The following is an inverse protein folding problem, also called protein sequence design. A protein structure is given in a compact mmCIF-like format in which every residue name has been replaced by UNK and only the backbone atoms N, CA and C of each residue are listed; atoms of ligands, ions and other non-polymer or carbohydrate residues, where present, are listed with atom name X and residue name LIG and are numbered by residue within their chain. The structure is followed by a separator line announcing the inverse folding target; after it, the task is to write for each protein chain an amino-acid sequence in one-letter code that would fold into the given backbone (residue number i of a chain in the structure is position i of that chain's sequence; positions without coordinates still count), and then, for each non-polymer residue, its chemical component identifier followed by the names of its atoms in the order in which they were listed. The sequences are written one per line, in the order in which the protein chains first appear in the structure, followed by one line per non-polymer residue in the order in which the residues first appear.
data_IF_956685017016
#
_entry.id   IF_956685017016
#
_cell.length_a   1.000
_cell.length_b   1.000
_cell.length_c   1.000
_cell.angle_alpha   90.00
_cell.angle_beta   90.00
_cell.angle_gamma   90.00
#
_symmetry.space_group_name_H-M   'P 1'
#
loop_
_entity.id
_entity.type
_entity.pdbx_description
1 polymer ?
#
# COMPACT_ATOMS: atom_id res chain seq x y z
N UNK A 1 30.33 -5.99 -4.15
CA UNK A 1 29.00 -5.14 -5.19
C UNK A 1 28.04 -5.20 -4.00
N UNK A 2 27.23 -3.84 -3.48
CA UNK A 2 26.55 -3.14 -2.87
C UNK A 2 24.73 -4.01 -3.53
N UNK A 3 24.78 -4.36 -2.92
CA UNK A 3 22.79 -4.59 -3.48
C UNK A 3 22.35 -3.18 -3.51
N UNK A 4 20.87 -2.52 -4.60
CA UNK A 4 20.53 -2.28 -4.41
C UNK A 4 19.75 -1.75 -3.37
N UNK A 5 19.44 -0.21 -3.11
CA UNK A 5 19.09 0.54 -1.98
C UNK A 5 16.91 -0.58 -1.81
N UNK A 6 16.23 -0.82 -1.26
CA UNK A 6 14.64 -0.95 -1.43
C UNK A 6 14.40 0.19 -0.24
N UNK A 7 13.11 0.81 -0.63
CA UNK A 7 12.31 1.59 0.45
C UNK A 7 10.95 0.73 0.15
N UNK A 8 10.61 0.48 1.46
CA UNK A 8 9.27 -0.74 2.12
C UNK A 8 8.79 0.35 3.12
N UNK A 9 7.35 0.03 2.58
CA UNK A 9 6.00 0.67 3.90
C UNK A 9 4.83 -0.92 3.91
N UNK A 10 5.17 -0.84 5.23
CA UNK A 10 3.53 -1.36 5.52
C UNK A 10 2.49 0.30 5.88
N UNK A 11 0.90 -0.54 5.52
CA UNK A 11 0.29 0.69 5.41
C UNK A 11 -1.09 0.12 5.75
N UNK A 12 -1.64 0.60 7.03
CA UNK A 12 -2.56 0.54 7.88
C UNK A 12 -3.98 1.12 7.66
N UNK A 13 -4.96 0.56 6.74
CA UNK A 13 -6.22 0.88 6.43
C UNK A 13 -7.23 -0.09 7.31
N UNK A 14 -8.09 1.61 7.74
CA UNK A 14 -9.60 0.75 7.64
C UNK A 14 -10.52 1.18 6.48
N UNK A 15 -11.53 -0.02 6.89
CA UNK A 15 -12.73 0.19 6.05
C UNK A 15 -13.86 -0.26 6.51
N UNK A 16 -14.38 1.15 7.12
CA UNK A 16 -15.49 0.98 8.20
C UNK A 16 -17.17 0.20 7.60
N UNK A 17 -17.13 0.80 5.83
CA UNK A 17 -18.31 0.38 4.88
C UNK A 17 -18.87 -1.22 4.29
N UNK A 18 -17.61 -1.97 5.00
CA UNK A 18 -17.20 -2.94 4.40
C UNK A 18 -17.99 -4.12 5.68
N UNK A 19 -19.25 -5.15 5.13
CA UNK A 19 -20.09 -6.29 5.60
C UNK A 19 -19.68 -7.72 5.92
N UNK A 20 -18.33 -8.13 4.61
CA UNK A 20 -17.74 -8.70 4.65
C UNK A 20 -16.64 -9.00 3.76
N UNK A 21 -15.84 -9.70 3.40
CA UNK A 21 -14.56 -10.32 3.21
C UNK A 21 -14.56 -9.98 1.39
N UNK A 22 -15.71 -10.00 1.25
CA UNK A 22 -15.97 -10.05 -0.48
C UNK A 22 -15.73 -8.26 -0.58
N UNK A 23 -16.38 -7.70 0.51
CA UNK A 23 -16.51 -6.22 0.40
C UNK A 23 -15.08 -5.39 0.75
N UNK A 24 -14.16 -6.14 1.13
CA UNK A 24 -13.02 -5.52 1.69
C UNK A 24 -11.76 -6.10 0.41
N UNK A 25 -12.13 -7.00 -0.26
CA UNK A 25 -11.20 -7.64 -1.42
C UNK A 25 -11.81 -6.75 -2.32
N UNK A 26 -13.14 -6.62 -2.64
CA UNK A 26 -13.23 -4.98 -3.68
C UNK A 26 -12.10 -3.64 -3.39
N UNK A 27 -12.40 -3.50 -2.67
CA UNK A 27 -11.36 -2.13 -2.00
C UNK A 27 -10.37 -2.06 -2.22
N UNK A 28 -9.33 -3.26 -1.30
CA UNK A 28 -8.45 -3.53 -1.60
C UNK A 28 -7.77 -3.89 -2.98
N UNK A 29 -8.32 -4.99 -3.60
CA UNK A 29 -8.04 -4.97 -5.35
C UNK A 29 -7.76 -3.86 -6.06
N UNK A 30 -8.75 -3.28 -5.92
CA UNK A 30 -8.60 -2.19 -6.65
C UNK A 30 -7.60 -1.13 -6.38
N UNK A 31 -7.69 -0.55 -5.16
CA UNK A 31 -6.32 0.30 -4.74
C UNK A 31 -5.04 -0.40 -5.26
N UNK A 32 -4.59 -1.63 -5.22
CA UNK A 32 -3.60 -2.48 -5.69
C UNK A 32 -3.64 -2.32 -6.84
N UNK A 33 -4.31 -2.41 -7.53
CA UNK A 33 -4.72 -2.59 -9.25
C UNK A 33 -4.08 -1.12 -9.75
N UNK A 34 -5.23 -0.42 -9.24
CA UNK A 34 -4.48 0.96 -9.38
C UNK A 34 -3.07 1.86 -8.95
N UNK A 35 -2.36 0.87 -8.14
CA UNK A 35 -1.11 1.17 -7.75
C UNK A 35 -0.18 0.89 -8.57
N UNK A 36 -0.04 -0.42 -8.63
CA UNK A 36 0.48 -1.06 -10.18
C UNK A 36 0.22 -0.78 -11.10
N UNK A 37 -0.70 -0.02 -11.95
CA UNK A 37 -0.89 0.42 -12.36
C UNK A 37 -0.27 1.85 -13.21
N UNK A 38 -0.34 2.51 -12.08
CA UNK A 38 0.27 3.62 -11.76
C UNK A 38 2.14 3.27 -11.96
N UNK A 39 2.11 2.96 -10.87
CA UNK A 39 3.98 2.85 -10.59
C UNK A 39 4.58 1.98 -10.71
N UNK A 40 5.61 1.90 -10.65
CA UNK A 40 6.43 0.45 -11.00
C UNK A 40 7.07 -0.09 -9.66
N UNK A 41 5.86 -0.87 -8.69
CA UNK A 41 6.11 -0.96 -7.27
C UNK A 41 5.43 -2.40 -7.13
N UNK A 42 6.21 -3.33 -6.40
CA UNK A 42 5.47 -4.22 -4.98
C UNK A 42 4.40 -3.68 -4.30
N UNK A 43 3.30 -4.39 -4.76
CA UNK A 43 2.22 -3.82 -3.57
C UNK A 43 1.44 -4.82 -3.16
N UNK A 44 1.15 -5.58 -1.96
CA UNK A 44 0.00 -6.71 -1.66
C UNK A 44 -0.37 -6.95 -0.61
N UNK A 45 -1.71 -7.16 -0.20
CA UNK A 45 -2.47 -7.55 1.31
C UNK A 45 -1.59 -8.39 2.18
N UNK A 46 -0.87 -7.64 2.69
CA UNK A 46 0.20 -8.66 4.05
C UNK A 46 -0.57 -9.42 4.91
N UNK A 47 -1.38 -8.57 5.46
CA UNK A 47 -1.93 -9.31 6.95
C UNK A 47 -3.66 -8.92 6.91
N UNK A 48 -4.02 -8.86 8.28
CA UNK A 48 -5.82 -8.80 8.85
C UNK A 48 -6.17 -9.40 7.26
N UNK A 49 -6.01 -10.20 7.00
CA UNK A 49 -6.77 -10.98 5.59
C UNK A 49 -8.02 -11.69 6.40
N UNK A 50 -8.48 -12.06 7.50
CA UNK A 50 -9.79 -12.11 8.45
C UNK A 50 -10.49 -11.65 9.07
N UNK A 51 -10.11 -10.11 8.71
CA UNK A 51 -10.82 -8.97 9.07
C UNK A 51 -11.16 -8.15 8.06
N UNK A 52 -12.30 -8.13 7.96
CA UNK A 52 -13.18 -7.43 6.74
C UNK A 52 -13.41 -5.64 6.68
N UNK A 53 -12.99 -4.95 8.15
CA UNK A 53 -12.94 -3.58 8.29
C UNK A 53 -11.42 -3.26 8.58
N UNK A 54 -10.45 -4.05 8.42
CA UNK A 54 -9.17 -3.66 8.51
C UNK A 54 -8.17 -4.37 6.75
N UNK A 55 -7.40 -3.71 6.46
CA UNK A 55 -6.67 -4.14 5.85
C UNK A 55 -5.26 -3.70 5.93
N UNK A 56 -4.18 -4.65 5.51
CA UNK A 56 -2.45 -4.39 6.00
C UNK A 56 -2.18 -3.82 4.54
N UNK A 57 -1.48 -2.94 3.90
CA UNK A 57 -0.47 -3.16 2.77
C UNK A 57 0.82 -3.23 2.68
N UNK A 58 1.33 -4.10 2.42
CA UNK A 58 2.69 -4.37 1.93
C UNK A 58 2.63 -3.27 0.75
N UNK A 59 3.92 -2.75 0.75
CA UNK A 59 4.54 -1.95 -0.77
C UNK A 59 6.22 -2.13 -0.61
N UNK A 60 6.52 -2.49 -1.66
CA UNK A 60 7.84 -2.13 -2.03
C UNK A 60 8.67 -1.15 -3.37
N UNK A 61 9.33 -0.57 -3.26
CA UNK A 61 10.09 0.00 -4.41
C UNK A 61 11.88 -0.51 -4.11
N UNK A 62 12.27 -0.85 -5.38
CA UNK A 62 13.82 -0.69 -5.83
C UNK A 62 14.21 0.34 -6.62
N UNK A 63 15.50 0.87 -6.66
CA UNK A 63 15.99 2.05 -7.22
C UNK A 63 17.70 1.46 -7.02
N UNK A 64 17.98 2.46 -7.92
CA UNK A 64 19.64 2.56 -8.12
C UNK A 64 20.03 3.43 -6.64
N UNK A 65 19.31 4.48 -5.96
CA UNK A 65 19.65 5.42 -5.14
C UNK A 65 18.42 5.40 -4.24
N UNK A 66 18.98 5.40 -2.67
CA UNK A 66 17.82 5.46 -1.96
C UNK A 66 16.71 6.90 -1.76
N UNK A 67 17.70 7.63 -2.00
CA UNK A 67 16.45 8.91 -2.23
C UNK A 67 15.27 8.87 -3.38
N UNK A 68 15.59 7.99 -4.88
CA UNK A 68 14.93 7.84 -5.62
C UNK A 68 13.51 6.83 -5.02
N UNK A 69 14.20 5.84 -4.38
CA UNK A 69 13.54 4.54 -3.49
C UNK A 69 12.17 5.34 -2.91
N UNK A 70 13.06 6.41 -2.04
CA UNK A 70 12.14 6.87 -1.33
C UNK A 70 10.92 8.03 -1.56
N UNK A 71 11.50 8.77 -2.68
CA UNK A 71 11.01 9.49 -3.20
C UNK A 71 9.59 8.46 -3.78
N UNK A 72 9.49 7.85 -4.69
CA UNK A 72 8.71 6.80 -5.39
C UNK A 72 7.57 6.24 -4.15
N UNK A 73 8.20 6.09 -3.16
CA UNK A 73 7.34 5.15 -2.20
C UNK A 73 6.58 6.18 -1.39
N UNK A 74 7.16 7.32 -0.93
CA UNK A 74 5.92 8.40 -1.07
C UNK A 74 4.88 9.39 -1.98
N UNK A 75 5.30 9.17 -2.82
CA UNK A 75 4.62 9.17 -3.72
C UNK A 75 3.14 7.91 -4.31
N UNK A 76 3.68 6.76 -3.97
CA UNK A 76 3.16 5.35 -3.76
C UNK A 76 1.97 5.91 -2.56
N UNK A 77 2.32 6.28 -1.54
CA UNK A 77 1.90 6.27 -0.12
C UNK A 77 0.42 7.37 -0.25
N UNK A 78 0.97 8.42 -0.67
CA UNK A 78 -0.15 9.44 -1.05
C UNK A 78 -1.29 9.05 -1.98
N UNK A 79 -0.88 8.28 -2.88
CA UNK A 79 -1.76 7.92 -3.83
C UNK A 79 -2.76 6.35 -2.99
N UNK A 80 -2.16 5.52 -2.86
CA UNK A 80 -3.38 4.96 -1.91
C UNK A 80 -3.96 5.20 -1.05
N UNK A 81 -3.59 6.14 -0.09
CA UNK A 81 -4.42 6.92 0.63
C UNK A 81 -5.60 7.75 0.24
N UNK A 82 -5.34 8.73 -1.12
CA UNK A 82 -6.30 9.08 -2.27
C UNK A 82 -7.19 8.17 -2.84
N UNK A 83 -6.58 6.92 -3.19
CA UNK A 83 -7.55 5.93 -3.69
C UNK A 83 -8.51 5.32 -2.62
N UNK A 84 -7.76 4.90 -1.48
CA UNK A 84 -9.41 4.37 -0.16
C UNK A 84 -9.87 5.07 0.11
N UNK A 85 -9.70 6.59 -0.06
CA UNK A 85 -10.82 7.61 0.73
C UNK A 85 -11.83 7.48 -0.53
N UNK A 86 -11.20 7.37 -1.95
CA UNK A 86 -12.31 7.20 -2.81
C UNK A 86 -13.55 6.00 -2.90
N UNK A 87 -13.11 4.72 -1.85
CA UNK A 87 -13.70 3.49 -1.69
C UNK A 87 -14.46 3.58 -0.32
N UNK A 88 -14.50 4.80 0.46
CA UNK A 88 -14.72 5.31 1.76
C UNK A 88 -13.87 4.34 3.22
N UNK A 89 -12.97 4.13 2.51
CA UNK A 89 -11.72 3.40 3.25
C UNK A 89 -11.13 4.59 4.15
N UNK A 90 -10.08 4.58 5.43
CA UNK A 90 -9.20 5.44 5.34
C UNK A 90 -7.68 4.75 6.08
N UNK A 91 -6.63 5.59 5.16
CA UNK A 91 -5.39 5.42 6.08
C UNK A 91 -5.42 5.68 7.14
N UNK A 92 -4.73 4.89 8.69
CA UNK A 92 -4.57 4.88 9.52
C UNK A 92 -3.39 5.45 10.11
N UNK A 93 -2.01 4.70 9.53
CA UNK A 93 -0.86 4.99 10.16
C UNK A 93 0.01 4.46 8.69
N UNK A 94 1.35 4.17 8.73
CA UNK A 94 1.86 3.05 7.82
C UNK A 94 3.25 3.67 8.51
N UNK A 95 4.48 2.32 7.93
CA UNK A 95 5.58 2.21 9.08
C UNK A 95 6.73 2.17 7.23
N UNK A 96 7.71 2.79 7.42
CA UNK A 96 8.95 3.15 6.62
C UNK A 96 10.37 2.69 6.74
N UNK A 97 10.65 1.87 5.87
CA UNK A 97 12.13 1.27 6.07
C UNK A 97 12.53 1.29 4.83
N UNK A 98 13.97 1.39 4.69
CA UNK A 98 15.12 1.59 3.27
C UNK A 98 15.84 0.69 3.72
N UNK A 99 16.47 0.25 3.54
CA UNK A 99 17.41 -1.21 3.08
C UNK A 99 18.14 -1.35 2.05
#
# INVERSE_FOLDING_TARGET
MRLPPVARAVVYIRIPTARSLKDKRSVVQSVIGQARSRFAVAIAETNAQDHHTLAELGIAVVSGQESTARQVLDDVLRFVEAAAERHGAQVTGFEVEVI
#
